data_IF_837676183332
#
_entry.id   IF_837676183332
#
_cell.length_a   1.000
_cell.length_b   1.000
_cell.length_c   1.000
_cell.angle_alpha   90.00
_cell.angle_beta   90.00
_cell.angle_gamma   90.00
#
_symmetry.space_group_name_H-M   'P 1'
#
loop_
_entity.id
_entity.type
_entity.pdbx_description
1 polymer ?
#
# COMPACT_ATOMS: atom_id res chain seq x y z
N UNK A 1 64.30 59.41 -26.70
CA UNK A 1 64.90 57.45 -26.84
C UNK A 1 64.77 57.33 -25.26
N UNK A 2 63.72 56.35 -25.15
CA UNK A 2 64.03 54.92 -24.67
C UNK A 2 63.76 54.78 -23.34
N UNK A 3 63.11 53.94 -22.08
CA UNK A 3 61.94 53.29 -22.66
C UNK A 3 61.48 52.82 -21.50
N UNK A 4 60.25 52.34 -21.54
CA UNK A 4 59.83 51.64 -19.76
C UNK A 4 59.81 50.56 -19.60
N UNK A 5 59.93 50.35 -18.30
CA UNK A 5 59.73 48.33 -18.15
C UNK A 5 59.00 48.73 -16.42
N UNK A 6 57.94 47.77 -16.79
CA UNK A 6 56.86 47.11 -15.66
C UNK A 6 56.77 47.62 -14.26
N UNK A 7 55.35 47.45 -13.75
CA UNK A 7 54.76 46.32 -14.11
C UNK A 7 53.39 46.54 -13.34
N UNK A 8 52.45 46.74 -14.80
CA UNK A 8 50.68 46.92 -14.12
C UNK A 8 50.86 45.28 -14.19
N UNK A 9 50.21 44.46 -13.34
CA UNK A 9 49.71 43.37 -12.61
C UNK A 9 47.86 43.01 -13.41
N UNK A 10 48.31 42.47 -14.52
CA UNK A 10 46.77 42.21 -15.00
C UNK A 10 46.31 40.97 -14.49
N UNK A 11 45.28 41.57 -13.72
CA UNK A 11 44.06 40.27 -13.32
C UNK A 11 43.24 39.89 -14.72
N UNK A 12 43.94 38.48 -15.30
CA UNK A 12 43.19 37.21 -16.12
C UNK A 12 42.30 37.37 -15.15
N UNK A 13 40.65 37.25 -15.84
CA UNK A 13 39.85 36.24 -15.10
C UNK A 13 40.13 34.22 -15.43
N UNK A 14 40.38 33.94 -14.10
CA UNK A 14 40.11 32.38 -14.69
C UNK A 14 38.93 32.19 -15.26
N UNK A 15 38.60 31.87 -16.01
CA UNK A 15 37.40 30.66 -16.28
C UNK A 15 37.67 29.36 -15.55
N UNK A 16 36.69 29.63 -14.84
CA UNK A 16 36.35 28.17 -13.62
C UNK A 16 36.52 26.83 -14.58
N UNK A 17 37.86 26.23 -14.02
CA UNK A 17 38.32 24.90 -14.22
C UNK A 17 36.65 24.36 -14.28
N UNK A 18 36.42 23.38 -14.94
CA UNK A 18 35.43 22.16 -15.01
C UNK A 18 36.56 21.50 -13.92
N UNK A 19 36.13 21.00 -12.89
CA UNK A 19 36.08 19.76 -11.94
C UNK A 19 35.68 18.67 -13.08
N UNK A 20 36.51 18.19 -14.28
CA UNK A 20 36.41 17.09 -14.65
C UNK A 20 35.96 15.72 -13.35
N UNK A 21 34.56 15.23 -14.16
CA UNK A 21 33.93 13.93 -12.96
C UNK A 21 32.53 13.76 -13.42
N UNK A 22 32.22 12.88 -12.86
CA UNK A 22 30.85 12.22 -13.57
C UNK A 22 30.20 13.24 -11.77
N UNK A 23 28.75 13.39 -12.61
CA UNK A 23 28.31 14.61 -11.20
C UNK A 23 27.91 13.73 -9.89
N UNK A 24 28.02 14.66 -9.17
CA UNK A 24 27.67 14.21 -7.85
C UNK A 24 26.06 13.56 -8.06
N UNK A 25 25.55 12.30 -7.81
CA UNK A 25 24.61 11.88 -7.81
C UNK A 25 23.85 12.23 -6.35
N UNK A 26 22.39 12.90 -6.47
CA UNK A 26 22.06 13.71 -5.80
C UNK A 26 21.44 12.50 -4.20
N UNK A 27 20.91 11.52 -5.10
CA UNK A 27 20.20 10.26 -4.03
C UNK A 27 21.05 9.16 -4.36
N UNK A 28 21.89 8.57 -3.39
CA UNK A 28 22.84 7.48 -3.70
C UNK A 28 21.74 6.20 -3.00
N UNK A 29 22.09 5.27 -4.14
CA UNK A 29 21.24 3.97 -3.52
C UNK A 29 22.16 2.91 -2.35
N UNK A 30 21.80 3.24 -1.06
CA UNK A 30 22.58 2.20 -0.38
C UNK A 30 22.30 0.89 0.20
N UNK A 31 21.00 0.50 0.24
CA UNK A 31 20.63 -1.13 0.21
C UNK A 31 20.85 -1.75 -1.58
N UNK A 32 20.99 -3.11 -1.04
CA UNK A 32 20.71 -3.47 -2.24
C UNK A 32 19.38 -5.24 -2.14
N UNK A 33 18.76 -5.65 -2.78
CA UNK A 33 17.89 -7.07 -2.41
C UNK A 33 18.60 -7.94 -3.34
N UNK A 34 19.06 -9.13 -3.28
CA UNK A 34 19.65 -10.21 -4.08
C UNK A 34 17.97 -10.87 -4.20
N UNK A 35 17.90 -11.00 -5.55
CA UNK A 35 16.84 -12.30 -6.11
C UNK A 35 17.64 -13.20 -7.10
N UNK A 36 17.30 -14.49 -6.63
CA UNK A 36 17.79 -15.37 -7.68
C UNK A 36 16.11 -15.68 -8.79
N UNK A 37 16.90 -15.82 -9.99
CA UNK A 37 15.68 -15.75 -10.81
C UNK A 37 16.20 -17.32 -11.74
N UNK A 38 14.78 -17.92 -11.75
CA UNK A 38 15.47 -19.23 -12.78
C UNK A 38 15.55 -18.01 -14.62
N UNK A 39 15.86 -19.17 -15.19
CA UNK A 39 16.39 -18.54 -16.64
C UNK A 39 15.32 -17.92 -17.32
N UNK A 40 13.80 -18.44 -17.15
CA UNK A 40 12.73 -18.18 -18.04
C UNK A 40 12.26 -16.79 -17.43
N UNK A 41 11.95 -16.63 -16.02
CA UNK A 41 11.90 -15.21 -15.16
C UNK A 41 12.99 -14.12 -15.99
N UNK A 42 14.42 -14.48 -15.76
CA UNK A 42 15.27 -13.69 -16.23
C UNK A 42 14.55 -13.01 -17.32
N UNK A 43 14.43 -14.06 -18.41
CA UNK A 43 13.77 -13.72 -19.58
C UNK A 43 12.93 -12.78 -19.64
N UNK A 44 11.78 -13.41 -19.17
CA UNK A 44 10.59 -12.07 -18.75
C UNK A 44 10.68 -11.05 -18.83
N UNK A 45 11.33 -10.63 -17.81
CA UNK A 45 11.98 -9.39 -17.10
C UNK A 45 12.65 -8.80 -18.28
N UNK A 46 13.69 -9.20 -19.32
CA UNK A 46 14.63 -8.89 -19.52
C UNK A 46 13.68 -8.12 -20.92
N UNK A 47 12.84 -9.28 -21.52
CA UNK A 47 11.85 -8.23 -22.55
C UNK A 47 11.05 -7.32 -22.39
N UNK A 48 10.83 -7.46 -20.84
CA UNK A 48 9.77 -6.34 -20.75
C UNK A 48 10.90 -5.17 -20.13
N UNK A 49 11.51 -4.93 -20.15
CA UNK A 49 12.77 -3.85 -19.53
C UNK A 49 13.02 -3.58 -20.92
N UNK A 50 13.59 -4.59 -22.28
CA UNK A 50 13.82 -3.84 -23.24
C UNK A 50 12.30 -3.64 -24.37
N UNK A 51 11.16 -3.65 -24.21
CA UNK A 51 10.22 -2.88 -24.38
C UNK A 51 9.74 -1.73 -23.73
N UNK A 52 10.11 -1.67 -23.01
CA UNK A 52 10.24 -0.17 -22.01
C UNK A 52 11.29 0.85 -21.82
N UNK A 53 11.79 0.27 -23.21
CA UNK A 53 13.51 1.25 -23.31
C UNK A 53 14.09 1.75 -22.46
N UNK A 54 14.21 0.70 -21.29
CA UNK A 54 14.96 0.95 -19.79
C UNK A 54 15.79 -0.07 -19.40
N UNK A 55 16.48 -0.10 -18.46
CA UNK A 55 17.86 -0.88 -17.97
C UNK A 55 16.67 -1.80 -17.06
N UNK A 56 17.10 -3.31 -17.13
CA UNK A 56 16.58 -4.28 -16.14
C UNK A 56 16.52 -3.78 -14.92
N UNK A 57 17.49 -3.45 -14.05
CA UNK A 57 17.36 -2.87 -12.64
C UNK A 57 16.17 -1.78 -12.51
N UNK A 58 16.46 -0.57 -13.81
CA UNK A 58 15.04 0.50 -13.58
C UNK A 58 13.97 -0.30 -13.84
N UNK A 59 14.19 -1.25 -14.32
CA UNK A 59 12.24 -1.97 -14.63
C UNK A 59 11.82 -2.68 -13.41
N UNK A 60 12.83 -3.68 -12.89
CA UNK A 60 12.68 -4.12 -11.73
C UNK A 60 12.13 -3.01 -10.66
N UNK A 61 13.03 -2.39 -9.89
CA UNK A 61 12.31 -1.21 -9.23
C UNK A 61 10.98 -0.31 -9.48
N UNK A 62 10.87 0.12 -10.84
CA UNK A 62 9.68 0.43 -11.23
C UNK A 62 8.74 -0.50 -10.93
N UNK A 63 8.83 -1.50 -10.99
CA UNK A 63 7.47 -2.59 -10.99
C UNK A 63 7.40 -3.18 -9.84
N UNK A 64 8.67 -3.05 -8.83
CA UNK A 64 8.61 -2.90 -7.82
C UNK A 64 7.69 -2.35 -6.60
N UNK A 65 7.98 -1.10 -7.06
CA UNK A 65 7.27 0.34 -6.83
C UNK A 65 5.77 0.10 -6.99
N UNK A 66 5.63 -0.27 -8.17
CA UNK A 66 3.66 0.15 -8.71
C UNK A 66 3.52 -1.28 -8.36
N UNK A 67 3.97 -2.02 -8.07
CA UNK A 67 3.17 -3.77 -7.45
C UNK A 67 2.41 -3.12 -6.16
N UNK A 68 0.86 -3.27 -6.98
CA UNK A 68 -0.13 -3.34 -5.44
C UNK A 68 -0.42 -4.70 -5.07
N UNK A 69 0.71 -5.10 -3.80
CA UNK A 69 0.53 -5.96 -2.92
C UNK A 69 -0.76 -5.70 -2.07
N UNK A 70 -2.10 -6.95 -3.13
CA UNK A 70 -3.03 -7.08 -2.40
C UNK A 70 -2.68 -7.96 -1.09
N UNK A 71 -2.75 -7.50 -0.05
CA UNK A 71 -2.54 -7.99 1.53
C UNK A 71 -3.91 -8.91 1.17
N UNK A 72 -3.15 -10.05 1.97
CA UNK A 72 -4.57 -11.24 2.18
C UNK A 72 -5.17 -10.49 3.56
N UNK A 73 -6.58 -10.12 2.81
CA UNK A 73 -7.07 -9.77 4.13
C UNK A 73 -7.21 -9.96 5.92
N UNK A 74 -6.65 -8.34 6.44
CA UNK A 74 -6.31 -8.68 7.64
C UNK A 74 -7.29 -9.76 8.82
N UNK A 75 -6.69 -10.44 9.83
CA UNK A 75 -7.15 -11.11 10.57
C UNK A 75 -9.01 -10.05 11.10
N UNK A 76 -8.45 -9.15 11.18
CA UNK A 76 -9.60 -8.24 11.53
C UNK A 76 -11.06 -7.87 10.01
N UNK A 77 -10.37 -7.98 9.11
CA UNK A 77 -11.18 -7.49 8.39
C UNK A 77 -11.80 -9.01 7.60
N UNK A 78 -11.28 -10.13 8.14
CA UNK A 78 -11.55 -11.78 8.06
C UNK A 78 -12.89 -11.60 8.93
N UNK A 79 -12.87 -10.97 10.18
CA UNK A 79 -13.77 -11.17 11.20
C UNK A 79 -14.89 -10.69 10.86
N UNK A 80 -14.63 -9.06 10.53
CA UNK A 80 -15.84 -8.29 9.79
C UNK A 80 -16.55 -9.25 8.54
N UNK A 81 -15.85 -9.56 7.63
CA UNK A 81 -16.84 -10.72 6.62
C UNK A 81 -17.18 -11.83 6.95
N UNK A 82 -16.91 -12.19 8.38
CA UNK A 82 -18.08 -13.12 8.57
C UNK A 82 -18.94 -12.97 9.34
N UNK A 83 -19.30 -11.35 10.18
CA UNK A 83 -20.08 -10.97 10.71
C UNK A 83 -20.92 -10.71 10.35
N UNK A 84 -20.24 -10.04 8.85
CA UNK A 84 -21.62 -9.48 7.92
C UNK A 84 -21.72 -10.89 7.26
N UNK A 85 -21.28 -11.50 6.62
CA UNK A 85 -21.92 -13.03 6.59
C UNK A 85 -22.87 -13.40 7.24
N UNK A 86 -22.86 -13.48 9.02
CA UNK A 86 -23.89 -13.90 9.58
C UNK A 86 -24.91 -12.84 10.01
N UNK A 87 -25.48 -12.17 9.31
CA UNK A 87 -25.98 -11.35 9.60
C UNK A 87 -26.92 -11.36 8.06
N UNK A 88 -26.27 -11.48 7.12
CA UNK A 88 -27.21 -11.39 5.90
C UNK A 88 -27.95 -12.58 5.96
N UNK A 89 -27.51 -14.01 6.42
CA UNK A 89 -27.94 -15.17 6.76
C UNK A 89 -28.98 -14.90 7.70
N UNK A 90 -28.88 -14.19 8.92
CA UNK A 90 -29.75 -14.03 9.85
C UNK A 90 -31.49 -12.96 8.80
N UNK A 91 -30.38 -12.09 7.98
CA UNK A 91 -32.01 -11.76 7.55
C UNK A 91 -32.52 -12.19 6.28
N UNK A 92 -31.83 -12.92 5.43
CA UNK A 92 -32.60 -14.13 4.97
C UNK A 92 -33.57 -15.08 6.17
N UNK A 93 -33.54 -15.29 6.58
CA UNK A 93 -33.84 -16.17 7.99
C UNK A 93 -35.15 -15.50 8.08
N UNK A 94 -35.46 -14.27 8.77
CA UNK A 94 -36.30 -13.92 9.21
C UNK A 94 -37.02 -13.30 8.13
N UNK A 95 -36.64 -13.11 6.52
CA UNK A 95 -37.24 -12.99 5.30
C UNK A 95 -38.14 -13.84 5.21
N UNK A 96 -37.50 -15.53 5.27
CA UNK A 96 -38.33 -16.60 5.43
C UNK A 96 -39.31 -16.62 5.60
N UNK A 97 -38.86 -16.52 7.24
CA UNK A 97 -40.10 -16.59 8.61
C UNK A 97 -40.82 -15.75 8.71
N UNK A 98 -40.89 -14.55 7.80
CA UNK A 98 -41.88 -13.56 7.66
C UNK A 98 -43.04 -13.83 6.46
N UNK A 99 -42.50 -14.47 5.39
CA UNK A 99 -43.04 -14.87 4.25
C UNK A 99 -43.93 -16.26 4.91
N UNK A 100 -43.62 -17.08 5.72
CA UNK A 100 -44.32 -17.92 6.16
C UNK A 100 -45.55 -17.88 6.77
N UNK A 101 -44.76 -17.16 7.99
CA UNK A 101 -45.77 -16.75 9.57
C UNK A 101 -46.72 -15.40 9.69
N UNK A 102 -46.07 -14.33 8.76
CA UNK A 102 -46.48 -13.09 8.38
C UNK A 102 -45.38 -12.23 9.09
N UNK A 103 -45.45 -10.89 8.81
CA UNK A 103 -44.44 -10.10 8.94
C UNK A 103 -44.54 -9.09 10.59
N UNK A 104 -45.97 -9.29 10.90
CA UNK A 104 -46.39 -8.75 11.87
C UNK A 104 -46.28 -9.79 13.35
N UNK A 105 -45.84 -11.42 12.85
CA UNK A 105 -45.55 -12.13 14.01
C UNK A 105 -44.27 -12.07 14.32
N UNK A 106 -43.63 -11.99 13.21
CA UNK A 106 -42.04 -12.20 13.42
C UNK A 106 -41.66 -11.06 13.77
N UNK A 107 -42.08 -9.46 13.38
CA UNK A 107 -41.98 -8.60 14.17
C UNK A 107 -42.14 -8.98 16.43
N UNK A 108 -43.05 -8.88 16.65
CA UNK A 108 -43.22 -9.00 17.49
C UNK A 108 -42.77 -10.04 18.69
N UNK A 109 -42.49 -11.60 17.64
CA UNK A 109 -41.21 -12.49 18.64
C UNK A 109 -39.57 -11.74 18.45
N UNK A 110 -39.56 -11.03 17.66
CA UNK A 110 -38.19 -10.72 17.41
C UNK A 110 -38.04 -9.40 18.50
N UNK A 111 -39.33 -8.80 18.54
CA UNK A 111 -39.55 -7.43 19.58
C UNK A 111 -39.09 -8.39 21.19
N UNK A 112 -39.86 -9.00 21.80
CA UNK A 112 -39.92 -9.85 22.68
C UNK A 112 -38.23 -10.58 23.11
N UNK A 113 -37.50 -11.03 21.98
CA UNK A 113 -36.23 -11.35 22.00
C UNK A 113 -35.04 -10.61 22.55
N UNK A 114 -35.56 -9.56 21.89
CA UNK A 114 -34.55 -8.16 21.93
C UNK A 114 -34.97 -7.93 23.38
N UNK A 115 -35.82 -7.45 23.73
CA UNK A 115 -36.14 -7.36 25.73
C UNK A 115 -35.44 -7.98 26.51
N UNK A 116 -35.64 -9.54 26.29
CA UNK A 116 -35.11 -10.37 27.02
C UNK A 116 -33.16 -10.15 26.72
N UNK A 117 -32.92 -10.30 25.71
CA UNK A 117 -31.59 -9.81 25.40
C UNK A 117 -31.25 -8.70 26.36
N UNK A 118 -31.78 -7.49 25.99
CA UNK A 118 -31.72 -6.47 27.22
C UNK A 118 -31.20 -6.51 27.90
N UNK A 119 -32.74 -7.15 29.17
CA UNK A 119 -32.73 -7.24 30.59
C UNK A 119 -31.43 -8.73 30.53
N UNK A 120 -30.80 -9.22 30.52
CA UNK A 120 -29.70 -10.18 30.20
C UNK A 120 -28.44 -9.08 30.06
N UNK A 121 -28.01 -8.25 29.10
CA UNK A 121 -27.51 -7.43 28.95
C UNK A 121 -26.75 -6.76 30.40
N UNK A 122 -27.81 -5.86 30.66
CA UNK A 122 -28.00 -5.01 31.98
C UNK A 122 -27.91 -5.89 33.33
N UNK A 123 -28.55 -7.11 33.27
CA UNK A 123 -27.75 -7.73 34.56
C UNK A 123 -26.44 -8.30 34.33
N UNK A 124 -25.61 -8.75 32.98
CA UNK A 124 -24.36 -8.95 33.34
C UNK A 124 -23.57 -7.60 33.79
N UNK A 125 -24.06 -6.51 33.34
CA UNK A 125 -23.34 -5.22 33.48
C UNK A 125 -23.32 -5.24 35.02
N UNK A 126 -24.92 -5.16 35.37
CA UNK A 126 -24.79 -4.97 37.19
C UNK A 126 -24.16 -5.83 37.90
N UNK A 127 -23.41 -7.10 37.66
CA UNK A 127 -22.59 -7.66 38.75
C UNK A 127 -21.40 -8.04 37.90
N UNK A 128 -20.93 -6.67 37.28
CA UNK A 128 -19.15 -6.19 37.84
C UNK A 128 -18.62 -5.18 38.23
N UNK A 129 -19.52 -5.75 39.50
CA UNK A 129 -19.39 -4.52 40.44
C UNK A 129 -18.64 -4.82 41.16
#
# INVERSE_FOLDING_TARGET
>A
METGLKDTVGIVPSKPKHKGGRPKIAIKREAFIRVRLTATEHFVIAGRAKEAGMKISDWFRSAAKAARVVARLNPEDMQIMRMLTGMANNLNQLTKLAHKDGLLSVARKCDGLLTEIDQALKYFNSDDR
#
